data_IF_000362626408
#
_entry.id   IF_000362626408
#
_cell.length_a   1.000
_cell.length_b   1.000
_cell.length_c   1.000
_cell.angle_alpha   90.00
_cell.angle_beta   90.00
_cell.angle_gamma   90.00
#
_symmetry.space_group_name_H-M   'P 1'
#
loop_
_entity.id
_entity.type
_entity.pdbx_description
1 polymer ?
#
# COMPACT_ATOMS: atom_id res chain seq x y z
N UNK A 1 5.14 -17.23 -15.54
CA UNK A 1 4.92 -15.82 -16.00
C UNK A 1 3.63 -14.98 -15.19
N UNK A 2 3.97 -14.42 -14.82
CA UNK A 2 3.30 -13.51 -13.72
C UNK A 2 2.37 -12.08 -14.96
N UNK A 3 1.08 -12.95 -14.89
CA UNK A 3 0.45 -12.14 -15.48
C UNK A 3 -0.21 -10.86 -15.21
N UNK A 4 -0.18 -9.47 -15.96
CA UNK A 4 -0.19 -8.14 -15.63
C UNK A 4 -1.78 -8.54 -15.06
N UNK A 5 -2.49 -8.64 -15.22
CA UNK A 5 -4.15 -8.65 -14.83
C UNK A 5 -4.41 -9.09 -13.26
N UNK A 6 -3.16 -10.54 -13.18
CA UNK A 6 -2.65 -10.48 -11.97
C UNK A 6 -2.61 -9.72 -10.72
N UNK A 7 -1.15 -9.03 -11.27
CA UNK A 7 -0.96 -8.07 -10.20
C UNK A 7 -1.58 -6.98 -10.16
N UNK A 8 -2.73 -6.08 -11.20
CA UNK A 8 -3.73 -5.33 -10.45
C UNK A 8 -4.50 -5.94 -9.91
N UNK A 9 -5.56 -6.85 -9.91
CA UNK A 9 -6.04 -7.57 -8.96
C UNK A 9 -4.99 -7.60 -8.02
N UNK A 10 -4.02 -7.68 -7.17
CA UNK A 10 -3.51 -7.98 -6.26
C UNK A 10 -3.21 -6.62 -5.88
N UNK A 11 -2.90 -6.11 -6.51
CA UNK A 11 -2.60 -4.08 -5.52
C UNK A 11 -4.08 -4.08 -5.11
N UNK A 12 -4.81 -4.43 -5.95
CA UNK A 12 -6.79 -3.49 -5.76
C UNK A 12 -6.58 -4.18 -4.32
N UNK A 13 -6.66 -5.76 -4.48
CA UNK A 13 -6.93 -6.13 -3.05
C UNK A 13 -6.09 -6.01 -1.50
N UNK A 14 -4.52 -5.49 -1.72
CA UNK A 14 -3.34 -5.06 -1.01
C UNK A 14 -4.16 -3.37 -1.15
N UNK A 15 -4.64 -2.49 -1.68
CA UNK A 15 -5.27 -1.45 -1.59
C UNK A 15 -6.17 -1.04 -0.54
N UNK A 16 -6.98 -2.18 -0.56
CA UNK A 16 -8.58 -2.46 0.80
C UNK A 16 -7.58 -3.07 1.72
N UNK A 17 -6.15 -3.87 2.27
CA UNK A 17 -6.15 -4.26 3.39
C UNK A 17 -5.22 -2.95 3.92
N UNK A 18 -4.22 -2.59 2.76
CA UNK A 18 -3.25 -1.08 3.16
C UNK A 18 -3.84 -0.34 3.85
N UNK A 19 -5.71 0.15 3.65
CA UNK A 19 -5.95 1.28 3.67
C UNK A 19 -6.56 0.76 5.65
N UNK A 20 -7.34 -0.59 5.48
CA UNK A 20 -7.83 -1.30 6.71
C UNK A 20 -6.88 -1.06 8.09
N UNK A 21 -5.23 -2.02 7.47
CA UNK A 21 -4.05 -1.79 8.16
C UNK A 21 -3.96 -0.30 9.03
N UNK A 22 -3.78 0.73 8.02
CA UNK A 22 -3.52 1.74 8.23
C UNK A 22 -4.92 2.76 8.99
N UNK A 23 -5.86 1.84 9.29
CA UNK A 23 -6.42 2.72 9.89
C UNK A 23 -6.73 2.42 11.36
N UNK A 24 -6.20 1.08 11.88
CA UNK A 24 -5.62 1.06 13.06
C UNK A 24 -4.94 1.97 14.13
N UNK A 25 -4.94 1.99 14.96
CA UNK A 25 -4.48 2.85 15.91
C UNK A 25 -2.54 2.82 15.61
N UNK A 26 -2.06 2.05 15.13
CA UNK A 26 -0.73 2.11 14.02
C UNK A 26 -0.63 2.36 13.15
N UNK A 27 -0.84 3.58 12.14
CA UNK A 27 -1.24 3.71 10.43
C UNK A 27 0.05 3.02 10.08
N UNK A 28 1.50 2.83 10.60
CA UNK A 28 2.07 2.08 9.65
C UNK A 28 2.30 1.18 9.69
N UNK A 29 1.19 0.15 10.13
CA UNK A 29 1.17 -0.82 9.73
C UNK A 29 0.57 -1.35 8.42
N UNK A 30 0.23 -0.44 7.84
CA UNK A 30 -0.10 -0.01 5.96
C UNK A 30 0.79 -0.44 5.37
N UNK A 31 2.01 -0.07 6.05
CA UNK A 31 3.60 -0.33 5.41
C UNK A 31 3.84 -1.67 4.99
N UNK A 32 3.09 -2.91 6.00
CA UNK A 32 3.03 -4.10 5.48
C UNK A 32 2.83 -4.38 3.87
N UNK A 33 2.19 -4.04 3.14
CA UNK A 33 1.69 -4.42 1.99
C UNK A 33 2.66 -4.45 1.08
N UNK A 34 3.60 -3.26 0.60
CA UNK A 34 4.81 -3.31 -0.03
C UNK A 34 5.74 -4.87 0.00
N UNK A 35 5.55 -4.94 1.47
CA UNK A 35 6.61 -6.29 1.69
C UNK A 35 5.86 -7.68 1.44
N UNK A 36 4.37 -7.88 1.32
CA UNK A 36 3.66 -9.21 0.80
C UNK A 36 3.38 -8.75 -0.31
N UNK A 37 3.43 -7.90 -1.29
CA UNK A 37 3.35 -7.85 -2.64
C UNK A 37 4.59 -9.00 -3.28
N UNK A 38 6.12 -7.52 -2.43
CA UNK A 38 7.14 -8.12 -2.71
C UNK A 38 7.58 -9.64 -2.60
N UNK A 39 7.19 -10.19 -1.53
CA UNK A 39 7.17 -11.72 -1.31
C UNK A 39 6.25 -12.73 -2.09
N UNK A 40 5.14 -12.36 -2.18
CA UNK A 40 3.86 -13.12 -3.51
C UNK A 40 4.89 -12.84 -4.84
N UNK A 41 5.79 -12.07 -5.18
CA UNK A 41 6.10 -11.80 -7.01
C UNK A 41 7.38 -13.00 -6.49
N UNK A 42 8.06 -12.61 -5.71
CA UNK A 42 9.25 -13.43 -5.17
C UNK A 42 9.03 -15.14 -5.51
N UNK A 43 8.02 -15.43 -3.86
CA UNK A 43 7.68 -16.76 -4.62
C UNK A 43 7.06 -17.22 -5.68
N UNK A 44 6.49 -16.30 -6.99
CA UNK A 44 6.07 -17.08 -7.87
C UNK A 44 7.74 -17.38 -8.71
N UNK A 45 8.20 -16.18 -8.66
CA UNK A 45 9.33 -16.22 -9.47
C UNK A 45 10.07 -17.81 -8.87
N UNK A 46 10.45 -18.25 -7.85
CA UNK A 46 10.93 -19.11 -6.96
C UNK A 46 10.14 -20.25 -7.51
N UNK A 47 9.02 -20.68 -7.43
CA UNK A 47 8.15 -21.83 -7.37
C UNK A 47 8.23 -22.29 -8.79
N UNK A 48 7.81 -21.04 -10.06
CA UNK A 48 7.44 -21.72 -11.05
C UNK A 48 8.61 -21.44 -12.10
N UNK A 49 10.34 -21.70 -11.65
CA UNK A 49 10.83 -21.21 -12.22
C UNK A 49 10.70 -20.00 -13.56
N UNK A 50 9.70 -19.16 -13.65
CA UNK A 50 9.55 -18.31 -14.40
C UNK A 50 10.27 -17.11 -13.79
N UNK A 51 11.49 -16.82 -14.36
CA UNK A 51 12.50 -16.06 -15.08
C UNK A 51 12.32 -14.86 -15.75
N UNK A 52 11.17 -14.30 -15.73
CA UNK A 52 10.97 -13.07 -16.56
C UNK A 52 12.00 -11.96 -16.27
N UNK A 53 12.90 -11.82 -17.39
CA UNK A 53 13.67 -10.68 -17.02
C UNK A 53 13.09 -9.56 -16.49
N UNK A 54 11.69 -9.27 -16.48
CA UNK A 54 11.02 -8.13 -16.37
C UNK A 54 10.61 -7.95 -14.61
N UNK A 55 10.68 -9.03 -13.66
CA UNK A 55 10.00 -9.16 -12.63
C UNK A 55 10.61 -8.03 -11.39
N UNK A 56 11.90 -7.52 -11.97
CA UNK A 56 12.54 -6.45 -10.52
C UNK A 56 11.76 -5.34 -11.42
N UNK A 57 11.20 -4.85 -12.30
CA UNK A 57 10.35 -3.78 -13.09
C UNK A 57 8.88 -4.12 -12.51
N UNK A 58 8.73 -5.22 -12.07
CA UNK A 58 6.95 -5.40 -11.47
C UNK A 58 7.10 -5.37 -9.81
N UNK A 59 8.09 -5.52 -9.19
CA UNK A 59 8.47 -5.34 -8.07
C UNK A 59 8.73 -3.71 -7.58
N UNK A 60 9.40 -3.21 -8.83
CA UNK A 60 9.44 -1.94 -8.79
C UNK A 60 8.62 -0.94 -9.10
N UNK A 61 7.97 -0.78 -9.72
CA UNK A 61 6.26 -0.09 -9.95
C UNK A 61 5.43 -0.38 -9.04
N UNK A 62 5.22 -1.81 -8.39
CA UNK A 62 3.79 -2.41 -7.56
C UNK A 62 4.37 -1.54 -6.17
N UNK A 63 5.34 -1.45 -5.84
CA UNK A 63 6.14 -1.14 -4.23
C UNK A 63 5.60 0.61 -4.34
N UNK A 64 6.49 1.13 -6.35
CA UNK A 64 6.32 2.55 -5.99
C UNK A 64 4.79 3.07 -5.66
N UNK A 65 3.70 2.13 -6.13
CA UNK A 65 2.36 2.68 -6.30
C UNK A 65 1.82 2.21 -5.03
N UNK A 66 2.18 1.09 -4.19
CA UNK A 66 1.73 0.97 -2.76
C UNK A 66 2.04 1.96 -2.18
N UNK A 67 3.36 2.22 -1.99
CA UNK A 67 4.18 3.25 -1.05
C UNK A 67 3.76 4.72 -1.09
N UNK A 68 3.12 5.13 -2.83
CA UNK A 68 2.34 6.07 -2.91
C UNK A 68 1.28 6.59 -2.49
N UNK A 69 0.09 5.52 -2.63
CA UNK A 69 -1.39 5.00 -1.86
C UNK A 69 -1.03 5.63 -0.60
N UNK A 70 -0.04 4.79 0.19
CA UNK A 70 0.02 5.16 1.85
C UNK A 70 0.54 6.56 2.04
N UNK A 71 1.29 6.95 1.43
CA UNK A 71 2.06 8.35 1.45
C UNK A 71 0.70 9.45 1.47
N UNK A 72 -0.04 9.10 0.45
CA UNK A 72 -1.61 9.52 -0.15
C UNK A 72 -2.52 9.61 0.94
N UNK A 73 -2.87 8.66 1.46
CA UNK A 73 -3.63 8.21 2.32
C UNK A 73 -3.42 8.71 3.87
N UNK A 74 -1.81 8.68 4.12
CA UNK A 74 -1.76 9.37 5.52
C UNK A 74 -1.55 10.63 5.54
N UNK A 75 -1.16 11.38 4.20
CA UNK A 75 -1.29 12.93 4.21
C UNK A 75 -2.91 13.13 4.40
N UNK A 76 -4.05 12.64 3.95
CA UNK A 76 -5.18 12.57 4.20
C UNK A 76 -6.10 12.73 5.36
N UNK A 77 -5.44 11.88 6.00
CA UNK A 77 -5.58 11.85 7.34
C UNK A 77 -4.87 12.59 8.47
N UNK A 78 -4.02 13.38 8.32
CA UNK A 78 -3.57 14.33 8.97
C UNK A 78 -4.14 15.42 8.62
N UNK A 79 -4.41 16.14 7.72
CA UNK A 79 -5.08 17.45 7.32
C UNK A 79 -6.31 16.75 7.91
N UNK A 80 -6.89 15.90 8.11
CA UNK A 80 -8.39 15.81 8.35
C UNK A 80 -8.79 15.63 10.02
N UNK A 81 -7.11 15.19 10.73
CA UNK A 81 -7.01 15.15 12.25
C UNK A 81 -6.86 16.96 12.69
N UNK A 82 -5.75 17.87 11.91
CA UNK A 82 -5.43 18.92 11.67
C UNK A 82 -6.91 19.98 11.55
N UNK A 83 -8.16 19.43 10.53
CA UNK A 83 -9.06 20.22 10.55
C UNK A 83 -10.30 19.99 12.03
N UNK A 84 -10.38 18.99 12.59
CA UNK A 84 -10.55 18.37 13.48
C UNK A 84 -10.40 19.29 15.02
N UNK A 85 -9.14 19.41 14.97
CA UNK A 85 -8.42 20.01 15.95
C UNK A 85 -9.05 21.34 16.18
N UNK A 86 -8.75 22.01 15.03
CA UNK A 86 -8.74 23.63 14.69
C UNK A 86 -10.38 23.78 14.83
N UNK A 87 -11.69 22.84 14.51
CA UNK A 87 -12.90 23.21 15.02
C UNK A 87 -12.84 23.08 16.49
N UNK A 88 -12.86 21.77 17.86
CA UNK A 88 -12.44 22.03 18.55
C UNK A 88 -12.08 23.38 19.41
N UNK A 89 -10.75 23.42 18.80
CA UNK A 89 -10.11 24.67 19.80
C UNK A 89 -11.21 26.27 19.39
N UNK A 90 -11.89 26.41 18.47
CA UNK A 90 -12.77 27.44 17.81
C UNK A 90 -14.16 27.22 18.95
N UNK A 91 -14.26 26.30 18.96
CA UNK A 91 -15.61 25.61 20.08
C UNK A 91 -15.48 26.08 21.16
N UNK A 92 -14.64 26.13 22.12
CA UNK A 92 -13.92 26.33 23.13
C UNK A 92 -13.34 27.72 23.61
N UNK A 93 -13.13 28.65 22.23
CA UNK A 93 -13.15 29.82 22.63
C UNK A 93 -14.64 30.74 22.56
#
# INVERSE_FOLDING_TARGET
>A
MVDIFEIIILIAVLFGLQKYLSSLDNNLLGLITPIIFTLYILAKVFIFNSVDSDYWWKIFIGNFILLLDFYIGNKDRNKRQQKELEKMKIKDY
#
